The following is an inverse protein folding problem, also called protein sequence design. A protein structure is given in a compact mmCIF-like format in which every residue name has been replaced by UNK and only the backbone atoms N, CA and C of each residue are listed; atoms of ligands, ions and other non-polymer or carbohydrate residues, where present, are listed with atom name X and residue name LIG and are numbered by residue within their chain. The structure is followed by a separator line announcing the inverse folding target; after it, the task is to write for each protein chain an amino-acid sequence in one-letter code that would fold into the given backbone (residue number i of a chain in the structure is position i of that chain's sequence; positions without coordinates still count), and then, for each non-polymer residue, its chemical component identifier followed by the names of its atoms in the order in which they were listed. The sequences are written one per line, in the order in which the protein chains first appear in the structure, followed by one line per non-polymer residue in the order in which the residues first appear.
data_IF_334624965457
#
_entry.id   IF_334624965457
#
_cell.length_a   1.000
_cell.length_b   1.000
_cell.length_c   1.000
_cell.angle_alpha   90.00
_cell.angle_beta   90.00
_cell.angle_gamma   90.00
#
_symmetry.space_group_name_H-M   'P 1'
#
loop_
_entity.id
_entity.type
_entity.pdbx_description
1 polymer ?
#
# COMPACT_ATOMS: atom_id res chain seq x y z
N UNK A 1 13.06 -4.66 23.85
CA UNK A 1 13.48 -3.26 22.80
C UNK A 1 11.88 -2.94 22.40
N UNK A 2 11.35 -1.98 23.12
CA UNK A 2 9.73 -1.17 23.19
C UNK A 2 9.36 -0.66 21.13
N UNK A 3 9.01 -1.64 20.51
CA UNK A 3 9.13 -1.33 18.90
C UNK A 3 8.00 -0.37 18.35
N UNK A 4 8.56 1.03 19.28
CA UNK A 4 8.03 1.98 19.56
C UNK A 4 9.29 3.40 18.87
N UNK A 5 8.57 4.35 18.16
CA UNK A 5 9.81 5.61 17.69
C UNK A 5 8.78 6.70 17.61
N UNK A 6 9.33 7.96 18.19
CA UNK A 6 8.31 9.41 18.07
C UNK A 6 9.63 10.35 17.49
N UNK A 7 10.17 10.28 16.63
CA UNK A 7 11.12 11.01 15.87
C UNK A 7 11.86 10.60 14.73
N UNK A 8 10.38 9.90 13.91
CA UNK A 8 10.83 9.26 12.57
C UNK A 8 10.44 9.90 11.36
N UNK A 9 9.96 11.08 11.52
CA UNK A 9 9.48 12.28 9.95
C UNK A 9 8.95 11.03 8.66
N UNK A 10 8.48 9.99 9.39
CA UNK A 10 8.28 9.40 8.27
C UNK A 10 7.58 10.03 7.22
N UNK A 11 8.09 9.99 5.71
CA UNK A 11 6.84 10.22 5.10
C UNK A 11 6.72 9.48 3.69
N UNK A 12 5.53 8.96 2.93
CA UNK A 12 5.57 7.93 1.86
C UNK A 12 6.33 8.70 1.02
N UNK A 13 6.61 8.06 0.02
CA UNK A 13 7.30 8.12 -1.34
C UNK A 13 5.77 8.68 -2.11
N UNK A 14 6.35 9.41 -3.28
CA UNK A 14 5.77 9.62 -4.46
C UNK A 14 4.44 8.67 -5.01
N UNK A 15 4.72 7.17 -4.92
CA UNK A 15 4.70 6.74 -5.82
C UNK A 15 3.37 6.06 -5.04
N UNK A 16 2.20 5.08 -5.69
CA UNK A 16 1.31 4.36 -5.25
C UNK A 16 1.07 3.02 -4.95
N UNK A 17 2.43 2.26 -5.92
CA UNK A 17 2.49 0.84 -5.97
C UNK A 17 3.82 0.52 -6.02
N UNK A 18 3.60 -0.87 -5.46
CA UNK A 18 5.54 -1.16 -5.36
C UNK A 18 5.34 -3.00 -5.78
N UNK A 19 6.48 -3.17 -6.87
CA UNK A 19 6.59 -4.50 -7.10
C UNK A 19 7.40 -5.27 -5.60
N UNK A 20 7.26 -6.57 -5.82
CA UNK A 20 7.88 -6.62 -4.31
C UNK A 20 7.99 -8.16 -5.34
N UNK A 21 9.28 -9.09 -5.23
CA UNK A 21 9.91 -10.07 -5.44
C UNK A 21 9.66 -11.55 -4.09
N UNK A 22 9.40 -12.59 -4.52
CA UNK A 22 9.57 -13.59 -3.90
C UNK A 22 11.56 -13.61 -3.34
N UNK A 23 11.23 -13.61 -2.17
CA UNK A 23 12.49 -13.81 -0.69
C UNK A 23 12.58 -12.28 -0.50
N UNK A 24 12.22 -11.12 -1.00
CA UNK A 24 12.31 -9.50 -0.53
C UNK A 24 11.68 -9.46 1.12
N UNK A 25 12.37 -8.97 2.07
CA UNK A 25 11.88 -8.83 3.30
C UNK A 25 11.77 -7.24 3.70
N UNK A 26 10.46 -6.89 3.90
CA UNK A 26 10.15 -5.37 4.32
C UNK A 26 9.27 -5.36 5.64
N UNK A 27 9.66 -3.81 6.08
CA UNK A 27 9.33 -3.69 7.36
C UNK A 27 7.99 -2.75 7.50
N UNK A 28 7.10 -3.43 8.47
CA UNK A 28 5.87 -2.94 8.02
C UNK A 28 5.57 -2.10 9.78
N UNK A 29 5.26 -0.71 9.27
CA UNK A 29 4.66 0.22 10.65
C UNK A 29 3.36 0.87 10.50
N UNK A 30 3.03 0.65 11.73
CA UNK A 30 1.59 1.32 11.87
C UNK A 30 1.68 3.02 12.18
N UNK A 31 1.21 3.99 10.89
CA UNK A 31 1.33 5.22 11.44
C UNK A 31 0.21 5.89 12.26
N UNK A 32 -1.00 5.13 12.32
CA UNK A 32 -2.23 5.27 13.77
C UNK A 32 -3.32 5.87 12.17
N UNK A 33 -4.32 5.88 12.50
CA UNK A 33 -5.55 7.05 11.87
C UNK A 33 -5.17 7.78 11.54
N UNK A 34 -5.68 8.27 10.21
CA UNK A 34 -5.75 9.23 9.73
C UNK A 34 -4.53 9.88 9.48
N UNK A 35 -3.45 9.15 9.03
CA UNK A 35 -1.89 9.92 9.32
C UNK A 35 -2.00 11.14 8.46
N UNK A 36 -1.43 12.53 8.98
CA UNK A 36 -0.81 13.37 8.24
C UNK A 36 0.49 13.50 8.35
N UNK A 37 1.17 13.04 7.03
CA UNK A 37 2.82 13.00 6.59
C UNK A 37 3.43 14.60 6.91
N UNK A 38 4.40 14.18 7.06
CA UNK A 38 5.30 13.09 8.13
C UNK A 38 4.85 12.96 9.24
N UNK A 39 4.82 11.94 9.95
CA UNK A 39 4.59 11.42 10.84
C UNK A 39 6.37 10.98 12.19
N UNK A 40 6.09 11.30 13.10
CA UNK A 40 7.47 10.97 14.04
C UNK A 40 6.59 9.62 14.60
N UNK A 41 5.51 9.99 14.86
CA UNK A 41 5.42 8.31 16.02
C UNK A 41 4.89 7.54 15.33
N UNK A 42 5.79 6.02 15.50
CA UNK A 42 5.37 4.89 14.25
C UNK A 42 5.52 4.10 15.39
N UNK A 43 4.25 2.85 15.18
CA UNK A 43 4.67 1.58 16.00
C UNK A 43 5.45 0.56 14.92
N UNK A 44 5.66 -0.57 14.94
CA UNK A 44 6.53 -1.44 14.19
C UNK A 44 5.65 -2.68 14.32
N UNK A 45 4.94 -3.15 13.25
CA UNK A 45 4.55 -4.63 13.92
C UNK A 45 5.61 -5.67 13.26
N UNK A 46 6.16 -5.31 12.62
CA UNK A 46 7.86 -6.42 12.37
C UNK A 46 8.41 -6.52 11.04
N UNK A 47 8.88 -7.32 10.98
CA UNK A 47 9.38 -7.56 9.59
C UNK A 47 8.48 -8.61 8.88
N UNK A 48 8.34 -9.08 7.48
CA UNK A 48 8.04 -9.81 6.74
C UNK A 48 8.37 -10.49 5.81
N UNK A 49 9.14 -11.27 4.97
CA UNK A 49 9.56 -12.19 3.58
C UNK A 49 8.34 -12.34 3.01
N UNK A 50 8.26 -11.68 1.70
CA UNK A 50 7.39 -11.81 0.53
C UNK A 50 7.57 -13.25 -0.21
N UNK A 51 6.83 -14.56 0.32
CA UNK A 51 6.66 -15.81 -0.56
C UNK A 51 6.34 -15.61 -2.14
N UNK A 52 6.03 -15.03 -2.69
CA UNK A 52 5.71 -14.81 -3.98
C UNK A 52 6.08 -13.38 -4.40
N UNK A 53 6.25 -12.91 -5.67
CA UNK A 53 6.45 -11.80 -6.03
C UNK A 53 4.82 -11.14 -6.59
N UNK A 54 4.64 -9.63 -6.65
CA UNK A 54 3.48 -9.51 -6.60
C UNK A 54 4.15 -7.96 -6.68
N UNK A 55 2.77 -6.98 -6.76
CA UNK A 55 2.52 -5.50 -6.52
C UNK A 55 1.46 -5.39 -5.63
N UNK A 56 2.46 -4.57 -4.60
CA UNK A 56 1.14 -3.97 -3.57
C UNK A 56 0.38 -2.63 -4.12
N UNK A 57 -0.09 -2.12 -3.55
CA UNK A 57 -0.70 -0.86 -3.92
C UNK A 57 -1.14 -0.09 -2.44
N UNK A 58 -0.93 1.13 -2.12
CA UNK A 58 -2.02 1.70 -1.10
C UNK A 58 -3.55 1.81 -1.14
N UNK A 59 -3.96 1.00 -0.12
CA UNK A 59 -5.47 0.90 0.15
C UNK A 59 -5.10 -0.87 0.34
N UNK A 60 -4.30 -1.73 -0.07
CA UNK A 60 -4.56 -3.16 0.32
C UNK A 60 -4.44 -3.11 1.67
N UNK A 61 -5.42 -4.53 2.07
CA UNK A 61 -5.53 -4.06 3.75
C UNK A 61 -4.25 -5.35 3.89
N UNK A 62 -3.60 -5.10 5.49
CA UNK A 62 -2.67 -5.96 5.68
C UNK A 62 -3.51 -7.04 7.07
N UNK A 63 -3.19 -8.40 6.23
CA UNK A 63 -4.18 -9.25 7.34
C UNK A 63 -3.07 -10.18 7.97
N UNK A 64 -2.98 -10.60 9.20
CA UNK A 64 -2.05 -11.34 9.93
C UNK A 64 -3.32 -12.46 11.00
N UNK A 65 -3.35 -14.09 10.49
CA UNK A 65 -3.63 -14.66 11.15
C UNK A 65 -5.53 -14.41 11.45
N UNK A 66 -5.90 -13.79 10.23
CA UNK A 66 -7.51 -13.93 9.90
C UNK A 66 -8.03 -12.25 10.39
N UNK A 67 -6.54 -11.68 11.24
CA UNK A 67 -7.16 -10.17 11.59
C UNK A 67 -6.69 -9.10 11.11
N UNK A 68 -7.36 -8.12 10.14
CA UNK A 68 -7.06 -6.93 9.69
C UNK A 68 -6.28 -6.05 10.64
N UNK A 69 -4.99 -5.81 9.96
CA UNK A 69 -4.11 -4.78 11.11
C UNK A 69 -4.02 -2.92 10.03
N UNK A 70 -4.49 -3.12 9.38
CA UNK A 70 -4.85 -1.61 8.43
C UNK A 70 -4.75 -1.91 7.07
N UNK A 71 -5.18 -0.75 6.22
CA UNK A 71 -4.64 -0.96 5.43
C UNK A 71 -3.03 0.62 4.68
N UNK A 72 -2.66 -0.50 3.79
CA UNK A 72 -1.19 0.59 3.00
C UNK A 72 -1.48 1.52 3.07
N UNK A 73 -0.72 2.93 3.68
CA UNK A 73 -0.65 4.49 3.21
C UNK A 73 0.02 4.59 2.84
N UNK A 74 1.26 4.01 2.09
CA UNK A 74 2.17 4.39 1.38
C UNK A 74 3.58 3.49 1.61
N UNK A 75 4.59 4.08 1.40
CA UNK A 75 5.77 2.94 0.94
C UNK A 75 6.77 4.69 1.32
N UNK A 76 7.71 4.00 2.54
CA UNK A 76 8.67 5.07 2.71
C UNK A 76 10.09 4.63 2.16
N UNK A 77 11.01 4.80 1.72
CA UNK A 77 13.00 4.86 0.84
C UNK A 77 13.38 5.31 2.05
N UNK A 78 13.33 5.27 3.20
CA UNK A 78 14.57 5.74 4.11
C UNK A 78 15.58 4.90 4.09
N UNK A 79 15.30 3.93 4.20
CA UNK A 79 16.47 2.50 4.21
C UNK A 79 16.71 1.62 2.58
N UNK A 80 15.74 2.51 1.36
CA UNK A 80 16.79 1.64 0.19
C UNK A 80 18.22 1.80 -0.09
N UNK A 81 18.72 0.31 -0.76
CA UNK A 81 18.32 -0.25 -1.14
C UNK A 81 17.98 -1.49 -0.50
N UNK A 82 18.29 -1.58 1.01
CA UNK A 82 18.09 -2.80 1.80
C UNK A 82 16.04 -3.06 1.91
N UNK A 83 15.67 -2.42 2.51
CA UNK A 83 14.08 -2.63 2.54
C UNK A 83 12.76 -1.11 2.71
N UNK A 84 11.90 -1.79 1.83
CA UNK A 84 11.32 -0.64 2.24
C UNK A 84 10.71 -0.69 3.36
N UNK A 85 9.74 0.74 4.61
CA UNK A 85 9.32 0.76 5.38
C UNK A 85 7.71 0.73 4.38
N UNK A 86 7.02 -0.07 4.85
CA UNK A 86 5.46 -0.35 4.19
C UNK A 86 4.42 0.14 5.15
N UNK A 87 3.97 1.09 5.06
CA UNK A 87 3.19 2.22 6.48
C UNK A 87 1.90 1.48 6.07
N UNK A 88 1.04 1.43 7.34
CA UNK A 88 -0.09 0.76 7.82
C UNK A 88 -1.03 1.81 8.38
N UNK A 89 -1.74 2.72 7.83
CA UNK A 89 -2.83 3.44 8.39
C UNK A 89 -3.93 2.02 9.06
N UNK A 90 -3.20 1.85 10.28
CA UNK A 90 -4.10 0.70 11.64
C UNK A 90 -5.22 1.66 12.34
N UNK A 91 -6.27 0.84 13.10
CA UNK A 91 -7.18 1.82 13.69
C UNK A 91 -6.65 2.25 14.93
N UNK A 92 -5.72 2.06 15.30
CA UNK A 92 -4.60 2.92 17.09
C UNK A 92 -3.46 2.15 16.22
N UNK A 93 -2.76 3.10 17.25
CA UNK A 93 -1.01 3.38 17.55
C UNK A 93 -0.44 2.22 18.37
N UNK A 94 -0.81 0.94 18.12
CA UNK A 94 0.03 -0.24 18.31
C UNK A 94 1.17 -1.13 17.62
N UNK A 95 2.29 -1.99 18.55
CA UNK A 95 3.41 -2.32 17.99
C UNK A 95 2.94 -4.03 17.44
N UNK A 96 3.57 -5.06 16.91
CA UNK A 96 3.54 -6.17 17.02
C UNK A 96 3.24 -6.97 18.58
N UNK A 97 3.85 -6.40 19.59
CA UNK A 97 4.38 -7.17 20.47
C UNK A 97 2.71 -7.14 21.23
N UNK A 98 2.28 -5.39 21.14
CA UNK A 98 0.95 -5.11 22.44
C UNK A 98 -0.06 -5.65 21.27
N UNK A 99 0.05 -6.14 19.82
CA UNK A 99 -0.80 -6.81 19.06
C UNK A 99 -1.10 -8.41 19.14
N UNK A 100 0.34 -9.00 19.73
CA UNK A 100 0.17 -10.20 20.00
C UNK A 100 1.06 -11.11 18.63
N UNK A 101 1.31 -10.08 18.01
CA UNK A 101 2.17 -11.06 16.61
C UNK A 101 3.41 -11.31 17.02
N UNK A 102 3.58 -12.49 16.73
CA UNK A 102 4.68 -13.19 16.75
C UNK A 102 5.15 -13.89 15.20
N UNK A 103 7.05 -13.73 15.23
CA UNK A 103 7.61 -14.24 13.92
C UNK A 103 7.09 -15.87 13.23
N UNK A 104 7.35 -15.56 12.42
CA UNK A 104 6.99 -16.79 12.11
C UNK A 104 5.24 -17.02 11.52
N UNK A 105 4.61 -16.35 12.20
CA UNK A 105 2.94 -16.04 11.84
C UNK A 105 2.56 -15.24 10.59
N UNK A 106 1.79 -16.22 9.37
CA UNK A 106 2.29 -15.33 8.29
C UNK A 106 0.95 -14.15 8.11
N UNK A 107 1.74 -13.27 6.97
CA UNK A 107 0.87 -12.10 6.97
C UNK A 107 0.73 -11.99 5.13
N UNK A 108 -0.87 -11.89 4.66
CA UNK A 108 -1.18 -11.77 3.62
C UNK A 108 -1.61 -10.48 3.25
N UNK A 109 -1.25 -9.56 2.03
CA UNK A 109 -1.91 -8.39 1.39
C UNK A 109 -3.10 -8.99 0.29
N UNK A 110 -4.06 -7.95 1.03
CA UNK A 110 -4.89 -8.28 -0.37
C UNK A 110 -6.14 -6.60 -0.63
N UNK A 111 -6.12 -6.67 -1.79
CA UNK A 111 -7.14 -5.49 -2.57
C UNK A 111 -8.52 -5.36 -1.32
N UNK A 112 -8.35 -3.99 -1.20
CA UNK A 112 -9.60 -4.10 -0.06
C UNK A 112 -10.78 -4.06 -0.98
N UNK A 113 -11.89 -4.82 -0.83
CA UNK A 113 -13.16 -4.80 -1.68
C UNK A 113 -13.61 -3.39 -1.85
N UNK A 114 -13.55 -2.77 -2.77
CA UNK A 114 -13.82 -1.15 -2.84
C UNK A 114 -15.39 -1.49 -2.49
N UNK A 115 -16.17 -1.06 -1.81
CA UNK A 115 -17.59 -0.52 -1.44
C UNK A 115 -18.08 0.97 -2.01
N UNK A 116 -17.37 1.59 -3.02
CA UNK A 116 -17.37 2.32 -3.96
C UNK A 116 -18.19 1.86 -5.28
N UNK A 117 -19.13 2.06 -5.45
CA UNK A 117 -19.49 1.59 -7.09
C UNK A 117 -18.77 1.86 -8.30
N UNK A 118 -18.51 1.18 -9.22
CA UNK A 118 -17.84 1.42 -10.54
C UNK A 118 -17.91 2.75 -10.91
N UNK A 119 -16.93 3.50 -10.89
CA UNK A 119 -16.88 4.86 -11.87
C UNK A 119 -17.71 4.45 -13.08
N UNK A 120 -18.53 4.84 -13.66
CA UNK A 120 -19.34 5.07 -14.57
C UNK A 120 -18.75 5.60 -15.85
N UNK A 121 -17.90 4.68 -16.87
CA UNK A 121 -16.87 4.74 -17.37
C UNK A 121 -17.58 5.55 -18.91
N UNK A 122 -17.17 7.29 -19.04
CA UNK A 122 -17.72 7.63 -19.51
C UNK A 122 -17.63 7.25 -21.25
N UNK A 123 -19.13 7.07 -21.82
CA UNK A 123 -19.30 6.32 -23.32
C UNK A 123 -17.73 6.65 -24.08
N UNK A 124 -17.02 5.81 -24.51
CA UNK A 124 -15.98 5.82 -25.58
C UNK A 124 -16.48 6.42 -26.74
N UNK A 125 -15.81 7.86 -26.84
CA UNK A 125 -16.12 8.74 -28.16
C UNK A 125 -16.36 7.61 -29.28
N UNK A 126 -16.75 7.52 -29.85
CA UNK A 126 -16.80 6.85 -31.17
C UNK A 126 -15.99 7.26 -32.15
N UNK A 127 -14.56 7.42 -32.02
CA UNK A 127 -14.12 7.74 -33.17
C UNK A 127 -14.31 6.94 -34.68
N UNK A 128 -15.48 7.51 -35.14
CA UNK A 128 -15.22 7.10 -36.40
C UNK A 128 -14.25 7.78 -37.47
N UNK A 129 -13.91 7.06 -38.19
CA UNK A 129 -12.98 7.96 -39.22
C UNK A 129 -13.84 8.67 -39.93
N UNK A 130 -13.39 10.31 -40.23
CA UNK A 130 -14.24 11.01 -41.49
C UNK A 130 -13.92 10.46 -42.51
N UNK A 131 -14.95 10.44 -43.45
CA UNK A 131 -14.86 9.47 -44.81
C UNK A 131 -14.55 10.80 -45.82
N UNK A 132 -13.66 10.47 -46.69
CA UNK A 132 -12.89 11.77 -47.25
C UNK A 132 -13.77 11.24 -48.54
N UNK A 133 -14.89 12.52 -48.19
CA UNK A 133 -15.48 13.14 -49.74
C UNK A 133 -14.66 13.57 -50.52
N UNK A 134 -14.20 12.53 -51.49
CA UNK A 134 -13.31 13.17 -53.03
C UNK A 134 -14.26 13.91 -53.68
N UNK A 135 -14.17 14.99 -53.95
CA UNK A 135 -14.83 15.91 -54.84
C UNK A 135 -14.88 15.47 -56.19
N UNK A 136 -15.47 15.18 -56.75
CA UNK A 136 -15.02 14.26 -58.21
C UNK A 136 -16.25 15.89 -59.03
N UNK A 137 -15.73 16.60 -59.76
CA UNK A 137 -16.51 17.34 -61.00
C UNK A 137 -16.88 18.83 -60.52
N UNK A 138 -15.88 19.55 -61.54
CA UNK A 138 -16.59 20.07 -63.13
C UNK A 138 -14.86 20.92 -62.99
#
# INVERSE_FOLDING_TARGET
MDHTRRDRAIAPSAWQTRCVRAGEVHEFLNVGPGPDYPVDHVEYYGFAAFDTSGVLAVGDELVCDGRALGAISGFDETHMPNHYNILVEGPRLANGHALGLSAGTPVTTRPREDTRPPRDTPPREDTRPREDQGSGGI
#
